data_IF_136835981132
#
_entry.id   IF_136835981132
#
_cell.length_a   1.000
_cell.length_b   1.000
_cell.length_c   1.000
_cell.angle_alpha   90.00
_cell.angle_beta   90.00
_cell.angle_gamma   90.00
#
_symmetry.space_group_name_H-M   'P 1'
#
loop_
_entity.id
_entity.type
_entity.pdbx_description
1 polymer ?
#
# COMPACT_ATOMS: atom_id res chain seq x y z
N UNK A 1 20.78 -59.13 57.61
CA UNK A 1 20.05 -58.40 58.77
C UNK A 1 20.50 -56.90 57.70
N UNK A 2 20.50 -56.12 56.54
CA UNK A 2 18.81 -55.90 56.08
C UNK A 2 18.25 -54.95 56.95
N UNK A 3 18.07 -53.69 56.63
CA UNK A 3 17.41 -52.61 56.20
C UNK A 3 17.60 -51.73 55.10
N UNK A 4 16.92 -51.59 53.35
CA UNK A 4 16.09 -51.69 53.45
C UNK A 4 15.69 -49.86 53.70
N UNK A 5 14.97 -49.19 52.73
CA UNK A 5 14.99 -49.01 51.50
C UNK A 5 15.01 -47.92 50.53
N UNK A 6 14.77 -47.06 49.60
CA UNK A 6 15.31 -46.19 48.71
C UNK A 6 14.44 -45.05 48.78
N UNK A 7 15.15 -44.28 48.08
CA UNK A 7 14.58 -42.52 47.58
C UNK A 7 14.61 -42.71 46.21
N UNK A 8 13.50 -43.43 45.46
CA UNK A 8 12.86 -43.27 44.22
C UNK A 8 12.95 -42.11 43.74
N UNK A 9 13.79 -41.32 43.44
CA UNK A 9 13.50 -40.24 42.34
C UNK A 9 13.94 -40.33 41.02
N UNK A 10 12.59 -40.68 40.48
CA UNK A 10 12.25 -40.92 38.90
C UNK A 10 12.73 -39.27 38.11
N UNK A 11 14.17 -39.88 37.42
CA UNK A 11 14.36 -38.57 36.60
C UNK A 11 13.45 -39.63 35.48
N UNK A 12 12.20 -38.51 34.93
CA UNK A 12 11.55 -38.89 33.93
C UNK A 12 12.04 -38.94 32.50
N UNK A 13 13.11 -39.84 31.99
CA UNK A 13 13.16 -40.20 30.60
C UNK A 13 12.24 -39.58 29.61
N UNK A 14 12.50 -38.29 29.44
CA UNK A 14 11.67 -37.79 28.28
C UNK A 14 12.70 -37.63 27.13
N UNK A 15 12.53 -39.16 26.56
CA UNK A 15 11.76 -39.16 24.89
C UNK A 15 12.32 -38.20 24.57
N UNK A 16 13.47 -38.53 23.52
CA UNK A 16 13.84 -38.06 22.27
C UNK A 16 12.46 -37.17 21.34
N UNK A 17 12.18 -36.25 21.79
CA UNK A 17 11.92 -35.20 20.52
C UNK A 17 12.62 -34.41 19.80
N UNK A 18 14.03 -34.70 19.63
CA UNK A 18 15.21 -34.44 18.76
C UNK A 18 14.87 -34.68 16.84
N UNK A 19 13.33 -35.13 17.04
CA UNK A 19 12.98 -36.07 15.74
C UNK A 19 11.84 -35.34 15.05
N UNK A 20 11.51 -34.26 15.17
CA UNK A 20 10.42 -33.34 14.25
C UNK A 20 11.19 -32.08 13.28
N UNK A 21 12.43 -31.60 13.43
CA UNK A 21 13.22 -30.61 13.17
C UNK A 21 13.72 -30.84 11.37
N UNK A 22 13.30 -32.45 11.28
CA UNK A 22 13.61 -32.72 9.59
C UNK A 22 12.52 -32.76 8.94
N UNK A 23 11.66 -32.01 8.77
CA UNK A 23 10.53 -31.57 7.49
C UNK A 23 11.45 -29.82 7.35
N UNK A 24 12.29 -30.00 6.64
CA UNK A 24 12.61 -28.98 5.10
C UNK A 24 11.46 -29.59 4.32
N UNK A 25 10.25 -29.40 4.39
CA UNK A 25 8.91 -29.39 3.60
C UNK A 25 9.48 -28.00 2.59
N UNK A 26 10.33 -28.18 1.64
CA UNK A 26 10.67 -27.81 0.73
C UNK A 26 9.47 -26.25 0.37
N UNK A 27 10.14 -25.22 1.17
CA UNK A 27 9.12 -24.16 1.36
C UNK A 27 8.62 -23.55 -0.06
N UNK A 28 7.59 -23.72 -0.22
CA UNK A 28 6.62 -23.39 -1.67
C UNK A 28 6.72 -22.05 -1.33
N UNK A 29 7.41 -21.20 -2.79
CA UNK A 29 7.84 -20.28 -2.45
C UNK A 29 6.22 -19.32 -2.35
N UNK A 30 6.27 -18.26 -1.78
CA UNK A 30 4.61 -17.34 -1.20
C UNK A 30 4.39 -17.20 -2.10
N UNK A 31 3.59 -17.76 -2.93
CA UNK A 31 2.39 -17.17 -3.98
C UNK A 31 1.70 -16.21 -3.95
N UNK A 32 1.24 -15.04 -5.10
CA UNK A 32 -0.09 -14.43 -5.20
C UNK A 32 -1.03 -14.93 -5.24
N UNK A 33 -2.14 -14.36 -4.63
CA UNK A 33 -3.47 -14.47 -5.00
C UNK A 33 -3.67 -14.17 -6.97
N UNK A 34 -3.84 -14.79 -7.36
CA UNK A 34 -4.15 -14.67 -8.87
C UNK A 34 -5.17 -13.67 -9.25
N UNK A 35 -5.19 -13.27 -10.32
CA UNK A 35 -5.93 -11.93 -10.82
C UNK A 35 -7.41 -12.49 -10.76
N UNK A 36 -7.54 -13.93 -11.25
CA UNK A 36 -8.85 -14.41 -11.35
C UNK A 36 -9.50 -15.08 -10.34
N UNK A 37 -8.57 -14.88 -8.80
CA UNK A 37 -9.08 -15.13 -7.64
C UNK A 37 -9.38 -13.73 -6.95
N UNK A 38 -8.99 -12.77 -7.00
CA UNK A 38 -9.35 -11.45 -6.52
C UNK A 38 -10.30 -11.26 -7.57
N UNK A 39 -10.81 -11.54 -8.49
CA UNK A 39 -11.80 -11.11 -9.49
C UNK A 39 -13.44 -12.06 -8.62
N UNK A 40 -12.87 -13.47 -8.13
CA UNK A 40 -13.82 -14.50 -7.52
C UNK A 40 -13.79 -13.82 -6.23
N UNK A 41 -12.85 -13.37 -5.33
CA UNK A 41 -13.02 -12.65 -4.29
C UNK A 41 -14.39 -11.30 -4.31
N UNK A 42 -14.01 -10.56 -4.99
CA UNK A 42 -14.81 -9.44 -5.20
C UNK A 42 -16.20 -10.09 -5.29
N UNK A 43 -17.00 -10.91 -6.57
CA UNK A 43 -17.86 -11.23 -7.18
C UNK A 43 -18.76 -11.94 -5.76
N UNK A 44 -18.04 -12.84 -4.93
CA UNK A 44 -18.43 -13.23 -3.85
C UNK A 44 -18.85 -12.34 -2.68
N UNK A 45 -17.98 -11.00 -2.25
CA UNK A 45 -18.49 -10.42 -1.80
C UNK A 45 -19.42 -9.29 -2.27
N UNK A 46 -19.25 -8.92 -3.12
CA UNK A 46 -20.76 -7.80 -3.92
C UNK A 46 -21.98 -8.84 -4.19
N UNK A 47 -21.87 -10.05 -4.51
CA UNK A 47 -23.02 -10.79 -4.35
C UNK A 47 -23.69 -10.92 -2.62
N UNK A 48 -23.23 -11.31 -1.93
CA UNK A 48 -23.53 -11.06 -0.23
C UNK A 48 -23.87 -10.00 -0.44
N UNK A 49 -23.45 -8.19 -0.68
CA UNK A 49 -23.75 -7.33 -0.45
C UNK A 49 -24.70 -6.56 -1.04
N UNK A 50 -25.30 -7.13 -1.87
CA UNK A 50 -26.40 -7.12 -2.97
C UNK A 50 -27.34 -7.77 -2.44
N UNK A 51 -27.51 -8.85 -1.72
CA UNK A 51 -28.24 -9.33 -1.45
C UNK A 51 -28.57 -8.67 -0.15
N UNK A 52 -27.80 -8.67 1.34
CA UNK A 52 -28.12 -7.66 2.26
C UNK A 52 -28.57 -6.78 1.96
N UNK A 53 -28.14 -5.93 0.72
CA UNK A 53 -29.33 -3.89 0.44
C UNK A 53 -30.22 -4.75 0.07
N UNK A 54 -30.29 -5.77 -1.19
CA UNK A 54 -31.87 -5.90 -1.19
C UNK A 54 -32.76 -6.42 -0.30
N UNK A 55 -32.38 -6.88 0.82
CA UNK A 55 -33.45 -7.31 1.63
C UNK A 55 -33.20 -6.53 3.74
N UNK A 56 -32.81 -5.57 2.93
CA UNK A 56 -32.36 -4.57 4.29
C UNK A 56 -33.39 -3.94 5.09
N UNK A 57 -34.62 -4.51 4.62
CA UNK A 57 -35.80 -4.36 5.56
C UNK A 57 -36.15 -5.38 6.21
N UNK A 58 -35.75 -6.24 6.68
CA UNK A 58 -35.75 -7.40 7.08
C UNK A 58 -34.67 -7.33 8.75
N UNK A 59 -35.39 -7.57 9.78
CA UNK A 59 -34.43 -7.22 10.98
C UNK A 59 -33.14 -8.34 11.07
N UNK A 60 -33.58 -9.58 10.35
CA UNK A 60 -32.13 -10.47 10.53
C UNK A 60 -32.09 -10.85 9.12
N UNK A 61 -30.56 -11.18 9.24
CA UNK A 61 -30.16 -12.13 7.92
C UNK A 61 -31.11 -13.40 7.29
N UNK A 62 -31.42 -13.33 6.42
CA UNK A 62 -32.24 -14.63 6.13
C UNK A 62 -30.96 -16.04 5.75
N UNK A 63 -31.45 -16.92 5.23
CA UNK A 63 -30.45 -18.24 4.95
C UNK A 63 -29.56 -17.75 3.93
N UNK A 64 -29.89 -17.37 2.94
CA UNK A 64 -29.60 -17.03 1.53
C UNK A 64 -28.40 -15.51 2.03
N UNK A 65 -29.04 -15.61 2.70
CA UNK A 65 -28.08 -14.16 3.09
C UNK A 65 -26.99 -14.62 3.47
N UNK A 66 -27.04 -15.57 4.74
CA UNK A 66 -25.65 -16.54 5.69
C UNK A 66 -25.13 -17.50 4.77
N UNK A 67 -26.09 -17.90 3.67
CA UNK A 67 -25.35 -18.49 2.31
C UNK A 67 -24.22 -18.16 1.81
N UNK A 68 -24.76 -16.63 1.26
CA UNK A 68 -23.75 -15.75 0.50
C UNK A 68 -22.67 -15.33 1.41
N UNK A 69 -22.79 -14.91 2.94
CA UNK A 69 -21.61 -14.90 3.70
C UNK A 69 -20.66 -15.85 3.97
N UNK A 70 -21.35 -17.06 4.06
CA UNK A 70 -20.31 -18.53 4.20
C UNK A 70 -19.73 -18.96 2.98
N UNK A 71 -19.99 -18.51 1.93
CA UNK A 71 -19.51 -18.74 0.76
C UNK A 71 -18.33 -17.30 0.70
N UNK A 72 -18.68 -16.28 0.54
CA UNK A 72 -17.68 -15.23 0.78
C UNK A 72 -16.57 -15.34 1.32
N UNK A 73 -16.87 -15.76 2.79
CA UNK A 73 -15.88 -16.27 3.49
C UNK A 73 -15.21 -17.30 3.01
N UNK A 74 -15.74 -18.74 2.89
CA UNK A 74 -14.95 -19.44 2.31
C UNK A 74 -13.94 -19.60 0.84
N UNK A 75 -14.35 -18.52 -0.13
CA UNK A 75 -13.53 -18.26 -0.91
C UNK A 75 -12.74 -17.22 -0.91
N UNK A 76 -12.61 -16.43 0.17
CA UNK A 76 -11.98 -15.53 0.53
C UNK A 76 -10.67 -16.55 1.87
N UNK A 77 -11.13 -17.49 2.43
CA UNK A 77 -9.97 -18.40 2.84
C UNK A 77 -9.25 -19.28 1.98
N UNK A 78 -9.98 -20.17 1.31
CA UNK A 78 -9.33 -20.63 0.43
C UNK A 78 -8.21 -19.72 -1.11
N UNK A 79 -8.82 -18.50 -1.36
CA UNK A 79 -7.77 -18.21 -2.19
C UNK A 79 -6.05 -17.64 -1.32
N UNK A 80 -6.78 -17.11 -0.14
CA UNK A 80 -5.22 -16.87 0.96
C UNK A 80 -4.78 -17.85 1.37
N UNK A 81 -5.46 -19.56 1.15
CA UNK A 81 -4.56 -20.19 2.03
C UNK A 81 -3.88 -21.36 0.85
N UNK A 82 -4.32 -21.14 -0.60
CA UNK A 82 -4.04 -21.30 -2.25
C UNK A 82 -3.66 -20.70 -3.24
N UNK A 83 -3.00 -19.28 -3.17
CA UNK A 83 -2.48 -18.87 -3.66
C UNK A 83 -1.88 -19.58 -5.11
N UNK A 84 -2.76 -19.20 -5.96
CA UNK A 84 -2.30 -19.87 -7.49
C UNK A 84 -1.72 -19.04 -8.27
N UNK A 85 -1.30 -17.54 -8.30
CA UNK A 85 -0.70 -16.20 -8.85
C UNK A 85 1.02 -17.00 -8.77
N UNK A 86 1.79 -15.89 -9.61
CA UNK A 86 3.48 -16.24 -9.73
C UNK A 86 3.80 -15.91 -8.17
N UNK A 87 5.03 -16.68 -8.10
CA UNK A 87 5.74 -16.54 -7.11
C UNK A 87 6.16 -15.07 -6.40
N UNK A 88 6.24 -14.76 -5.24
CA UNK A 88 6.55 -13.40 -5.09
C UNK A 88 8.13 -13.69 -4.89
N UNK A 89 8.71 -12.86 -5.77
CA UNK A 89 9.92 -12.30 -5.57
C UNK A 89 10.44 -11.34 -4.44
N UNK A 90 11.18 -11.58 -4.01
CA UNK A 90 11.52 -10.27 -2.73
C UNK A 90 12.64 -9.62 -3.97
N UNK A 91 12.64 -7.89 -3.41
CA UNK A 91 13.83 -7.42 -3.81
C UNK A 91 14.28 -6.37 -2.71
N UNK A 92 14.67 -6.94 -1.92
CA UNK A 92 15.37 -6.43 -0.41
C UNK A 92 16.66 -6.15 -1.05
N UNK A 93 17.39 -6.35 -1.82
CA UNK A 93 18.60 -5.60 -2.14
C UNK A 93 18.77 -4.78 -3.48
N UNK A 94 19.95 -3.89 -3.96
CA UNK A 94 19.34 -3.22 -4.84
C UNK A 94 20.45 -3.65 -6.16
N UNK A 95 20.75 -5.29 -5.88
CA UNK A 95 21.24 -5.99 -6.72
C UNK A 95 20.00 -6.82 -7.87
N UNK A 96 19.13 -7.20 -6.84
CA UNK A 96 17.62 -8.13 -7.14
C UNK A 96 17.24 -6.82 -8.32
N UNK A 97 17.48 -5.60 -8.61
CA UNK A 97 16.64 -4.84 -8.94
C UNK A 97 16.46 -5.28 -10.33
N UNK A 98 16.12 -5.85 -11.25
CA UNK A 98 15.95 -6.80 -12.44
C UNK A 98 13.96 -6.45 -13.08
N UNK A 99 14.27 -6.21 -14.20
CA UNK A 99 12.85 -6.57 -15.30
C UNK A 99 12.13 -5.21 -15.13
N UNK A 100 11.39 -4.86 -15.72
CA UNK A 100 10.54 -3.72 -15.95
C UNK A 100 9.43 -3.26 -14.35
N UNK A 101 9.69 -2.17 -14.83
CA UNK A 101 9.27 -1.40 -13.50
C UNK A 101 8.01 -0.26 -13.91
N UNK A 102 7.12 0.02 -13.19
CA UNK A 102 5.75 1.32 -13.35
C UNK A 102 5.63 1.17 -11.86
N UNK A 103 5.02 2.73 -12.05
CA UNK A 103 4.27 3.03 -10.98
C UNK A 103 2.59 3.04 -10.79
N UNK A 104 2.04 2.71 -10.28
CA UNK A 104 0.41 1.97 -9.80
C UNK A 104 0.04 3.07 -9.14
N UNK A 105 -1.31 3.42 -9.63
CA UNK A 105 -2.28 3.87 -8.86
C UNK A 105 -3.34 3.10 -8.05
N UNK A 106 -3.70 2.83 -6.92
CA UNK A 106 -4.61 2.11 -5.95
C UNK A 106 -5.86 2.49 -6.32
N UNK A 107 -6.50 2.06 -7.14
CA UNK A 107 -7.95 2.74 -7.62
C UNK A 107 -9.02 2.11 -7.15
N UNK A 108 -8.88 0.93 -6.05
CA UNK A 108 -9.70 0.61 -5.32
C UNK A 108 -9.66 1.64 -4.18
N UNK A 109 -8.70 1.85 -3.14
CA UNK A 109 -8.53 2.83 -2.37
C UNK A 109 -9.03 4.84 -3.24
N UNK A 110 -8.76 4.65 -4.20
CA UNK A 110 -9.12 5.92 -4.75
C UNK A 110 -10.44 6.07 -4.71
N UNK A 111 -11.58 5.00 -4.94
CA UNK A 111 -12.92 4.49 -5.09
C UNK A 111 -13.57 4.83 -4.05
N UNK A 112 -12.84 3.78 -2.94
CA UNK A 112 -13.36 4.01 -1.54
C UNK A 112 -13.13 5.98 -0.77
N UNK A 113 -11.95 6.38 -1.16
CA UNK A 113 -12.28 7.53 -0.83
C UNK A 113 -12.94 8.84 -1.26
N UNK A 114 -12.98 8.31 -2.47
CA UNK A 114 -14.48 9.04 -3.29
C UNK A 114 -15.41 8.67 -2.91
N UNK A 115 -16.02 7.26 -2.52
CA UNK A 115 -17.35 7.57 -1.83
C UNK A 115 -17.54 8.10 -0.43
N UNK A 116 -16.84 7.86 0.14
CA UNK A 116 -16.27 8.28 2.02
C UNK A 116 -16.49 10.14 1.85
N UNK A 117 -15.92 10.74 0.61
CA UNK A 117 -16.05 12.15 0.22
C UNK A 117 -17.66 12.65 -0.21
N UNK A 118 -18.01 11.67 -1.29
CA UNK A 118 -19.36 11.93 -1.69
C UNK A 118 -20.54 11.50 -0.14
N UNK A 119 -20.42 10.92 0.73
CA UNK A 119 -20.99 10.53 1.41
C UNK A 119 -21.40 11.45 2.48
N UNK A 120 -20.27 12.05 2.89
CA UNK A 120 -19.85 13.52 3.40
C UNK A 120 -20.38 14.58 3.64
N UNK A 121 -20.00 14.73 2.06
CA UNK A 121 -20.97 16.01 1.26
C UNK A 121 -22.36 15.74 1.62
N UNK A 122 -22.88 14.49 0.94
CA UNK A 122 -24.16 14.65 0.98
C UNK A 122 -24.72 14.52 2.64
N UNK A 123 -23.96 14.60 3.83
CA UNK A 123 -24.30 14.73 4.84
C UNK A 123 -24.18 16.15 5.41
N UNK A 124 -23.33 17.66 4.57
CA UNK A 124 -23.83 18.71 4.76
C UNK A 124 -24.89 19.08 4.09
N UNK A 125 -25.15 18.35 3.17
CA UNK A 125 -26.16 19.25 2.10
C UNK A 125 -27.60 19.21 3.13
N UNK A 126 -27.95 17.82 3.62
CA UNK A 126 -28.36 17.24 5.21
C UNK A 126 -28.72 18.41 5.98
N UNK A 127 -27.20 19.00 6.54
CA UNK A 127 -27.05 19.53 7.96
C UNK A 127 -27.80 21.07 7.18
N UNK A 128 -27.28 21.32 5.86
CA UNK A 128 -27.66 22.73 5.54
C UNK A 128 -29.75 22.29 5.31
N UNK A 129 -29.99 21.91 4.70
CA UNK A 129 -31.16 21.81 4.47
C UNK A 129 -32.44 21.79 6.08
N UNK A 130 -31.46 21.19 6.92
CA UNK A 130 -32.55 20.97 8.13
C UNK A 130 -32.10 22.19 9.03
N UNK A 131 -31.05 22.51 8.47
CA UNK A 131 -31.27 24.15 9.34
C UNK A 131 -31.97 25.31 9.33
N UNK A 132 -31.83 24.81 7.43
CA UNK A 132 -32.41 26.44 6.73
C UNK A 132 -34.21 25.96 7.14
N UNK A 133 -34.64 24.74 7.42
CA UNK A 133 -35.59 24.57 7.50
C UNK A 133 -36.08 24.36 8.91
N UNK A 134 -35.47 25.05 9.83
CA UNK A 134 -35.91 24.60 11.55
C UNK A 134 -35.87 23.83 12.16
N UNK A 135 -35.37 22.19 11.48
CA UNK A 135 -35.98 21.09 11.73
C UNK A 135 -34.66 20.56 13.04
N UNK A 136 -33.41 21.29 12.81
CA UNK A 136 -31.74 20.63 13.74
C UNK A 136 -31.61 22.25 14.25
N UNK A 137 -31.08 22.56 15.24
CA UNK A 137 -30.01 23.34 15.49
C UNK A 137 -28.60 23.29 15.55
N UNK A 138 -27.89 24.19 15.26
CA UNK A 138 -26.29 24.36 15.44
C UNK A 138 -25.64 23.23 16.42
N UNK A 139 -26.52 23.70 18.15
CA UNK A 139 -25.84 22.93 18.68
C UNK A 139 -26.06 21.02 18.89
N UNK A 140 -26.79 20.69 18.20
CA UNK A 140 -27.32 19.41 17.89
C UNK A 140 -26.38 18.50 16.79
N UNK A 141 -26.11 19.23 15.73
CA UNK A 141 -25.16 18.96 14.64
C UNK A 141 -23.59 19.14 16.16
N UNK A 142 -23.33 19.65 16.25
CA UNK A 142 -22.02 19.74 17.18
C UNK A 142 -21.91 18.22 18.20
N UNK A 143 -22.92 18.37 18.58
CA UNK A 143 -23.32 17.32 19.78
C UNK A 143 -22.94 15.90 18.94
N UNK A 144 -23.40 15.82 17.99
CA UNK A 144 -23.71 14.80 17.14
C UNK A 144 -22.48 14.15 16.99
N UNK A 145 -21.25 15.66 16.49
CA UNK A 145 -20.17 15.23 15.84
C UNK A 145 -18.98 14.92 17.15
N UNK A 146 -19.70 15.57 18.17
CA UNK A 146 -18.57 14.71 19.30
C UNK A 146 -18.62 13.94 19.73
N UNK A 147 -20.04 13.01 19.38
CA UNK A 147 -20.44 11.58 20.23
C UNK A 147 -19.80 10.61 19.41
N UNK A 148 -19.78 11.05 18.06
CA UNK A 148 -19.06 10.19 16.99
C UNK A 148 -17.79 10.32 17.12
N UNK A 149 -16.78 11.68 17.54
CA UNK A 149 -15.47 11.60 17.52
C UNK A 149 -14.87 10.71 19.06
N UNK A 150 -15.69 10.77 19.70
CA UNK A 150 -15.96 10.49 21.11
C UNK A 150 -15.59 9.02 21.57
N UNK A 151 -16.83 8.31 20.87
CA UNK A 151 -17.12 6.86 20.46
C UNK A 151 -15.97 6.34 19.35
N UNK A 152 -15.84 6.84 18.50
CA UNK A 152 -14.51 5.96 17.66
C UNK A 152 -13.05 6.28 18.48
N UNK A 153 -12.73 7.62 18.78
CA UNK A 153 -11.52 7.45 19.95
C UNK A 153 -11.72 6.34 21.11
N UNK A 154 -12.79 6.43 21.69
CA UNK A 154 -12.68 5.10 22.67
C UNK A 154 -12.31 3.98 22.01
N UNK A 155 -12.74 3.41 21.23
CA UNK A 155 -13.02 1.94 20.60
C UNK A 155 -11.32 1.83 19.95
N UNK A 156 -11.09 2.50 19.30
CA UNK A 156 -9.74 2.66 19.12
C UNK A 156 -8.32 2.87 19.72
N UNK A 157 -8.68 3.40 21.08
CA UNK A 157 -7.63 2.61 22.15
C UNK A 157 -8.03 1.85 23.07
N UNK A 158 -9.00 1.71 23.17
CA UNK A 158 -9.45 0.79 24.21
C UNK A 158 -9.84 -0.70 24.03
N UNK A 159 -9.79 -0.83 22.37
CA UNK A 159 -10.24 -2.36 22.04
C UNK A 159 -11.26 -2.85 22.49
N UNK A 160 -12.60 -2.02 23.28
CA UNK A 160 -13.68 -2.40 23.40
C UNK A 160 -15.06 -1.64 22.32
N UNK A 161 -15.68 -2.25 22.04
CA UNK A 161 -16.92 -1.85 21.35
C UNK A 161 -17.40 -0.93 23.04
N UNK A 162 -17.32 0.33 22.78
CA UNK A 162 -17.96 1.26 23.42
C UNK A 162 -19.70 1.50 22.91
N UNK A 163 -19.83 1.02 23.64
CA UNK A 163 -21.58 1.22 23.66
C UNK A 163 -22.03 2.59 23.57
N UNK A 164 -21.55 3.81 22.73
CA UNK A 164 -21.71 4.64 22.80
C UNK A 164 -23.22 4.68 21.92
N UNK A 165 -24.11 5.52 22.75
CA UNK A 165 -25.37 5.99 21.94
C UNK A 165 -25.16 6.22 20.00
N UNK A 166 -24.60 5.18 19.81
CA UNK A 166 -24.69 5.82 17.85
C UNK A 166 -25.60 5.85 17.29
N UNK A 167 -27.04 4.96 17.75
CA UNK A 167 -28.13 4.78 17.36
C UNK A 167 -28.92 6.25 17.36
N UNK A 168 -28.33 6.82 18.15
CA UNK A 168 -29.24 7.98 18.23
C UNK A 168 -28.06 9.71 17.52
N UNK A 169 -27.11 9.08 17.17
CA UNK A 169 -26.23 9.71 16.07
C UNK A 169 -26.87 10.31 14.76
N UNK A 170 -27.68 11.30 14.60
CA UNK A 170 -28.13 11.91 13.05
C UNK A 170 -26.94 11.46 12.33
N UNK A 171 -27.60 11.14 10.52
CA UNK A 171 -26.41 11.53 9.76
C UNK A 171 -25.40 12.36 9.19
N UNK A 172 -25.03 13.65 10.44
CA UNK A 172 -24.57 14.48 10.41
C UNK A 172 -23.10 14.35 10.50
N UNK A 173 -22.67 13.64 11.67
CA UNK A 173 -21.69 12.82 11.71
C UNK A 173 -20.82 12.40 10.42
N UNK A 174 -21.25 12.10 9.21
CA UNK A 174 -20.94 11.61 8.63
C UNK A 174 -19.55 12.95 7.47
N UNK A 175 -20.39 14.28 8.02
CA UNK A 175 -19.01 15.18 7.12
C UNK A 175 -18.09 14.88 7.30
N UNK A 176 -17.64 14.29 8.46
CA UNK A 176 -16.04 13.90 8.94
C UNK A 176 -15.23 13.23 8.43
N UNK A 177 -16.57 12.65 7.52
CA UNK A 177 -15.56 11.90 6.61
C UNK A 177 -14.92 12.34 5.11
N UNK A 178 -15.30 13.44 4.87
CA UNK A 178 -14.60 14.53 4.04
C UNK A 178 -13.25 14.80 4.14
N UNK A 179 -13.27 14.70 5.32
CA UNK A 179 -11.54 14.96 5.50
C UNK A 179 -10.38 13.21 5.35
N UNK A 180 -10.75 12.55 5.76
CA UNK A 180 -10.04 11.43 5.79
C UNK A 180 -10.57 10.65 4.22
N UNK A 181 -11.56 11.36 3.70
CA UNK A 181 -12.06 10.84 2.28
C UNK A 181 -10.66 11.50 1.25
N UNK A 182 -11.02 12.98 1.55
CA UNK A 182 -9.83 13.82 0.76
C UNK A 182 -8.31 12.93 0.87
N UNK A 183 -8.02 12.88 2.26
CA UNK A 183 -6.76 12.75 2.54
C UNK A 183 -6.19 11.35 2.18
N UNK A 184 -7.77 10.32 1.49
CA UNK A 184 -7.19 9.09 0.81
C UNK A 184 -7.00 9.04 -0.50
N UNK A 185 -7.80 10.15 -1.36
CA UNK A 185 -8.02 10.33 -2.73
C UNK A 185 -6.56 11.11 -2.92
N UNK A 186 -5.98 12.02 -2.17
CA UNK A 186 -4.57 12.99 -2.59
C UNK A 186 -4.13 11.54 -2.31
N UNK A 187 -3.50 11.17 -1.58
CA UNK A 187 -2.52 10.33 -1.43
C UNK A 187 -2.14 9.18 -2.29
N UNK A 188 -3.94 8.81 -2.69
CA UNK A 188 -4.07 7.38 -3.67
C UNK A 188 -3.26 7.88 -5.44
N UNK A 189 -3.67 9.54 -5.85
CA UNK A 189 -3.69 10.11 -6.44
C UNK A 189 -2.39 11.06 -7.16
N UNK A 190 -1.36 10.99 -5.92
CA UNK A 190 -0.17 11.37 -6.44
C UNK A 190 1.00 10.22 -7.40
N UNK A 191 0.34 9.20 -7.21
CA UNK A 191 1.34 8.13 -8.53
C UNK A 191 0.52 8.24 -9.88
N UNK A 192 -0.46 8.70 -9.77
CA UNK A 192 -1.36 9.25 -10.87
C UNK A 192 -0.68 10.68 -11.53
N UNK A 193 -0.46 11.42 -10.91
CA UNK A 193 0.11 12.86 -11.44
C UNK A 193 1.35 12.91 -11.24
N UNK A 194 2.25 12.68 -10.94
CA UNK A 194 3.61 12.23 -10.83
C UNK A 194 4.12 10.73 -11.32
N UNK A 195 3.28 10.54 -12.10
CA UNK A 195 3.81 8.79 -12.54
C UNK A 195 5.00 8.61 -13.30
N UNK A 196 5.50 9.60 -14.11
CA UNK A 196 7.02 9.02 -14.69
C UNK A 196 6.70 8.22 -15.75
N UNK A 197 8.01 7.72 -16.47
CA UNK A 197 7.84 7.43 -17.53
C UNK A 197 8.71 5.68 -17.01
N UNK A 198 7.88 4.68 -17.77
CA UNK A 198 8.46 2.65 -16.82
C UNK A 198 9.69 3.19 -17.39
N UNK A 199 10.55 2.42 -16.52
CA UNK A 199 11.77 1.68 -16.56
C UNK A 199 12.03 0.36 -16.59
N UNK A 200 13.00 0.10 -17.36
CA UNK A 200 13.64 -1.09 -16.86
C UNK A 200 14.76 -1.32 -16.54
N UNK A 201 15.42 -2.22 -16.22
CA UNK A 201 16.82 -2.69 -15.56
C UNK A 201 17.11 -3.76 -16.42
N UNK A 202 18.14 -3.74 -16.91
CA UNK A 202 18.80 -4.79 -17.65
C UNK A 202 19.71 -5.98 -16.68
N UNK A 203 20.28 -7.00 -17.03
CA UNK A 203 21.06 -7.90 -16.39
C UNK A 203 22.12 -7.43 -16.03
N UNK A 204 22.94 -6.80 -17.10
CA UNK A 204 23.92 -5.57 -17.14
C UNK A 204 23.83 -4.97 -16.36
N UNK A 205 22.88 -4.05 -15.72
CA UNK A 205 22.63 -3.34 -14.95
C UNK A 205 21.98 -1.97 -15.74
N UNK A 206 21.78 -2.12 -17.35
CA UNK A 206 21.88 -0.41 -17.79
C UNK A 206 20.52 -0.49 -17.42
N UNK A 207 19.69 0.81 -17.58
CA UNK A 207 18.41 1.64 -17.21
C UNK A 207 17.79 1.85 -18.92
N UNK A 208 17.25 1.33 -18.86
CA UNK A 208 16.26 1.79 -20.35
C UNK A 208 14.78 2.69 -19.54
N UNK A 209 14.24 3.56 -20.84
CA UNK A 209 13.31 4.22 -20.65
C UNK A 209 12.28 3.95 -21.65
N UNK A 210 10.78 4.19 -21.13
CA UNK A 210 9.51 4.15 -21.76
C UNK A 210 9.75 5.40 -22.24
N UNK A 211 10.18 5.60 -24.12
CA UNK A 211 10.07 6.57 -25.15
C UNK A 211 8.87 6.57 -25.76
N UNK A 212 8.76 7.33 -26.76
CA UNK A 212 7.37 7.53 -27.24
C UNK A 212 7.67 6.25 -28.78
N UNK A 213 8.81 6.23 -29.23
CA UNK A 213 9.37 5.11 -29.95
C UNK A 213 9.68 3.47 -29.39
N UNK A 214 9.83 3.42 -28.14
CA UNK A 214 10.28 2.06 -27.68
C UNK A 214 10.87 2.47 -26.27
N UNK A 215 12.15 1.51 -26.04
CA UNK A 215 13.14 1.48 -25.03
C UNK A 215 14.00 2.43 -25.26
N UNK A 216 14.51 3.06 -24.45
CA UNK A 216 15.83 4.15 -25.08
C UNK A 216 16.77 3.83 -23.57
N UNK A 217 17.95 3.99 -24.17
CA UNK A 217 18.54 3.63 -22.75
C UNK A 217 18.98 5.12 -21.81
N UNK A 218 19.39 4.74 -20.70
CA UNK A 218 19.28 5.81 -20.18
C UNK A 218 21.37 6.39 -20.13
N UNK A 219 21.30 7.76 -20.84
CA UNK A 219 22.82 7.79 -20.60
C UNK A 219 22.91 8.74 -19.40
N UNK A 220 23.31 8.63 -17.92
CA UNK A 220 23.80 9.38 -16.96
C UNK A 220 24.90 10.34 -17.47
N UNK A 221 25.75 10.70 -18.87
CA UNK A 221 26.52 11.47 -18.85
C UNK A 221 25.91 12.60 -19.61
N UNK A 222 24.04 12.00 -20.26
CA UNK A 222 23.72 13.75 -20.86
C UNK A 222 22.95 14.33 -19.59
N UNK A 223 23.35 14.35 -18.44
CA UNK A 223 22.28 15.11 -17.14
C UNK A 223 23.77 15.36 -16.18
N UNK A 224 23.30 16.96 -15.81
CA UNK A 224 23.62 17.55 -15.12
C UNK A 224 23.37 17.18 -13.59
N UNK A 225 22.11 16.75 -13.25
CA UNK A 225 21.43 16.91 -11.93
C UNK A 225 21.14 15.78 -11.86
N UNK A 226 20.62 15.08 -10.80
CA UNK A 226 19.65 13.82 -10.89
C UNK A 226 18.64 14.15 -9.22
N UNK A 227 17.94 13.88 -8.79
CA UNK A 227 17.36 14.75 -8.01
C UNK A 227 15.99 13.64 -7.65
N UNK A 228 16.46 12.84 -6.32
CA UNK A 228 15.12 12.04 -5.94
C UNK A 228 14.14 12.20 -4.51
N UNK A 229 13.11 12.85 -5.01
CA UNK A 229 11.94 13.68 -3.92
C UNK A 229 11.46 12.62 -2.99
N UNK A 230 11.42 11.31 -3.35
CA UNK A 230 11.07 10.19 -2.62
C UNK A 230 9.26 9.78 -3.50
N UNK A 231 8.71 10.57 -4.69
CA UNK A 231 8.28 10.13 -4.97
C UNK A 231 8.48 10.17 -6.83
N UNK A 232 9.48 11.05 -7.22
CA UNK A 232 10.14 10.77 -8.54
C UNK A 232 11.33 11.05 -8.73
N UNK A 233 12.27 10.23 -9.67
CA UNK A 233 13.93 10.36 -9.68
C UNK A 233 13.70 11.43 -10.74
N UNK A 234 14.10 12.82 -10.31
CA UNK A 234 14.16 13.55 -12.08
C UNK A 234 15.51 13.87 -12.45
N UNK A 235 15.86 13.48 -13.48
CA UNK A 235 17.32 14.03 -14.56
C UNK A 235 17.01 15.00 -15.09
N UNK A 236 17.98 15.97 -14.53
CA UNK A 236 18.02 17.69 -15.25
C UNK A 236 18.89 17.26 -16.55
N UNK A 237 18.76 18.09 -17.68
CA UNK A 237 19.84 17.82 -18.67
C UNK A 237 21.21 18.50 -18.99
N UNK A 238 21.96 18.28 -19.21
CA UNK A 238 23.31 18.98 -19.38
C UNK A 238 23.13 19.89 -20.28
N UNK A 239 22.59 19.62 -21.40
CA UNK A 239 22.59 20.84 -22.48
C UNK A 239 21.02 20.53 -23.21
N UNK A 240 20.93 21.73 -23.50
CA UNK A 240 19.62 22.04 -24.41
C UNK A 240 18.48 20.63 -25.14
N UNK A 241 19.37 20.16 -26.01
CA UNK A 241 18.91 19.41 -27.16
C UNK A 241 18.29 18.03 -26.15
N UNK A 242 18.68 18.04 -24.78
CA UNK A 242 18.77 16.55 -23.84
C UNK A 242 17.02 17.09 -23.15
N UNK A 243 16.13 16.07 -23.26
CA UNK A 243 15.13 16.21 -22.98
C UNK A 243 14.99 15.89 -21.03
N UNK A 244 14.52 16.55 -20.27
CA UNK A 244 14.58 15.96 -18.80
C UNK A 244 13.74 14.56 -18.65
N UNK A 245 14.59 13.93 -18.08
CA UNK A 245 13.63 12.00 -17.28
C UNK A 245 13.04 12.54 -16.33
N UNK A 246 12.03 11.77 -16.25
CA UNK A 246 11.39 11.85 -14.81
C UNK A 246 10.47 10.32 -14.39
N UNK A 247 11.61 9.58 -13.81
CA UNK A 247 11.29 7.73 -12.83
C UNK A 247 10.23 7.73 -11.83
N UNK A 248 10.01 6.82 -11.90
CA UNK A 248 8.35 6.85 -10.57
C UNK A 248 9.31 6.27 -9.62
N UNK A 249 9.50 6.60 -8.12
CA UNK A 249 10.10 6.15 -7.24
C UNK A 249 8.85 5.73 -5.98
N UNK A 250 7.82 6.46 -5.96
CA UNK A 250 6.57 5.88 -5.41
C UNK A 250 5.38 5.40 -6.08
N UNK A 251 5.35 3.28 -5.41
CA UNK A 251 4.65 2.97 -5.86
C UNK A 251 4.98 2.27 -6.92
N UNK A 252 6.58 2.14 -6.74
CA UNK A 252 6.83 1.48 -8.43
C UNK A 252 6.75 -0.29 -7.84
N UNK A 253 5.95 -0.95 -9.19
CA UNK A 253 6.27 -2.12 -9.01
C UNK A 253 6.70 -3.14 -10.25
N UNK A 254 7.41 -4.19 -10.49
CA UNK A 254 7.82 -4.71 -11.18
C UNK A 254 6.66 -5.17 -11.81
N UNK A 255 6.56 -5.45 -13.19
CA UNK A 255 5.66 -5.84 -14.20
C UNK A 255 5.07 -7.55 -14.03
N UNK A 256 6.95 -7.89 -14.32
CA UNK A 256 6.93 -9.40 -14.29
C UNK A 256 6.63 -9.94 -13.05
N UNK A 257 7.18 -9.69 -11.56
CA UNK A 257 6.64 -10.27 -10.62
C UNK A 257 5.17 -9.51 -9.54
N UNK A 258 5.46 -8.54 -9.76
CA UNK A 258 4.35 -7.55 -9.04
C UNK A 258 5.09 -7.27 -7.56
N UNK A 259 6.13 -7.28 -7.53
CA UNK A 259 6.46 -7.03 -6.68
C UNK A 259 6.99 -5.44 -6.13
N UNK A 260 6.60 -5.22 -5.25
CA UNK A 260 6.75 -3.70 -4.87
C UNK A 260 8.15 -3.15 -4.76
N UNK A 261 8.75 -2.48 -5.63
CA UNK A 261 10.11 -1.74 -5.43
C UNK A 261 10.24 -1.01 -3.97
N UNK A 262 10.70 -1.16 -3.56
CA UNK A 262 10.63 -0.05 -2.19
C UNK A 262 11.92 1.41 -2.24
N UNK A 263 11.73 2.44 -2.19
CA UNK A 263 11.80 3.49 -2.73
C UNK A 263 13.67 3.66 -2.19
N UNK A 264 13.65 3.42 -0.90
CA UNK A 264 15.14 2.71 -0.52
C UNK A 264 15.71 2.06 -1.70
N UNK A 265 15.38 1.17 -1.43
CA UNK A 265 16.48 0.08 -2.83
C UNK A 265 16.22 0.28 -4.03
N UNK A 266 15.14 1.11 -4.56
CA UNK A 266 14.94 2.00 -5.93
C UNK A 266 16.52 3.13 -5.20
N UNK A 267 16.46 3.80 -4.42
CA UNK A 267 17.40 4.86 -4.25
C UNK A 267 19.24 4.58 -4.11
N UNK A 268 19.02 3.57 -3.29
CA UNK A 268 20.19 2.87 -3.24
C UNK A 268 20.83 2.29 -4.99
N UNK A 269 20.14 1.15 -5.35
CA UNK A 269 20.84 0.97 -6.92
C UNK A 269 20.96 2.02 -7.74
N UNK A 270 19.59 3.63 -7.60
CA UNK A 270 20.31 4.39 -8.74
C UNK A 270 21.43 5.34 -7.99
N UNK A 271 21.96 5.81 -6.78
CA UNK A 271 22.98 6.03 -6.04
C UNK A 271 24.37 5.61 -6.56
N UNK A 272 24.19 4.05 -6.22
CA UNK A 272 25.49 3.08 -6.89
C UNK A 272 25.92 3.38 -8.55
N UNK A 273 24.69 3.23 -9.31
CA UNK A 273 25.00 3.51 -10.75
C UNK A 273 25.66 4.83 -10.53
N UNK A 274 24.87 5.97 -10.21
CA UNK A 274 25.39 7.33 -10.34
C UNK A 274 26.69 7.16 -9.83
N UNK A 275 27.05 6.96 -8.76
CA UNK A 275 28.22 7.30 -8.36
C UNK A 275 29.54 6.55 -9.19
N UNK A 276 29.31 5.44 -9.96
CA UNK A 276 30.07 5.28 -11.16
C UNK A 276 30.43 5.84 -12.24
N UNK A 277 29.11 6.67 -12.52
CA UNK A 277 28.80 7.48 -13.57
C UNK A 277 29.65 8.82 -12.96
N UNK A 278 30.22 8.87 -11.82
CA UNK A 278 30.91 9.97 -11.66
C UNK A 278 30.12 11.12 -11.12
N UNK A 279 29.36 11.02 -10.49
CA UNK A 279 28.07 11.65 -9.59
C UNK A 279 28.53 12.24 -8.40
N UNK A 280 28.60 13.04 -7.69
CA UNK A 280 28.65 13.18 -6.05
C UNK A 280 27.24 12.92 -5.55
N UNK A 281 27.37 11.91 -4.57
CA UNK A 281 25.66 11.22 -4.12
C UNK A 281 25.72 12.71 -3.05
N UNK A 282 24.14 13.42 -2.40
CA UNK A 282 23.95 13.68 -1.27
C UNK A 282 22.76 13.12 -1.14
N UNK A 283 22.84 12.73 -0.28
CA UNK A 283 21.66 11.76 0.59
C UNK A 283 20.68 12.82 1.43
N UNK A 284 19.59 12.98 1.21
CA UNK A 284 18.85 13.94 2.15
C UNK A 284 17.66 13.03 2.98
N UNK A 285 16.95 12.15 2.57
CA UNK A 285 16.65 11.13 3.58
C UNK A 285 16.25 9.65 3.32
N UNK A 286 17.64 9.02 4.13
CA UNK A 286 17.74 7.68 3.28
C UNK A 286 16.82 6.45 3.83
N UNK A 287 14.88 7.30 4.68
CA UNK A 287 14.17 6.10 4.87
C UNK A 287 13.54 6.46 4.04
N UNK A 288 13.10 7.60 3.28
CA UNK A 288 12.26 7.76 2.47
C UNK A 288 13.02 7.60 0.91
N UNK A 289 14.21 7.53 0.82
CA UNK A 289 15.12 6.83 -0.70
C UNK A 289 15.34 8.27 -1.26
N UNK A 290 15.44 9.71 -0.61
CA UNK A 290 15.53 11.08 -1.15
C UNK A 290 17.36 11.21 -1.26
N UNK A 291 17.51 11.60 -2.01
CA UNK A 291 18.81 11.87 -2.95
C UNK A 291 18.84 13.16 -4.01
N UNK A 292 20.53 13.61 -3.94
CA UNK A 292 20.83 13.91 -4.70
C UNK A 292 21.94 14.04 -5.58
N UNK A 293 21.88 13.89 -6.63
CA UNK A 293 23.17 13.47 -7.52
C UNK A 293 24.05 14.84 -8.37
N UNK A 294 24.87 15.24 -8.50
CA UNK A 294 25.45 16.00 -8.48
C UNK A 294 26.55 16.08 -9.50
N UNK A 295 26.61 16.16 -11.06
CA UNK A 295 28.06 15.96 -11.74
C UNK A 295 29.03 16.49 -11.24
N UNK A 296 30.59 15.81 -11.28
CA UNK A 296 31.78 16.27 -10.65
C UNK A 296 32.53 16.84 -11.69
N UNK A 297 32.17 18.19 -12.14
CA UNK A 297 33.01 18.91 -13.08
C UNK A 297 31.96 20.14 -14.24
N UNK A 298 31.90 21.15 -13.25
CA UNK A 298 30.39 22.67 -13.74
C UNK A 298 31.11 23.42 -12.64
N UNK A 299 32.35 23.70 -12.29
CA UNK A 299 33.10 25.10 -11.88
C UNK A 299 34.42 24.95 -13.12
N UNK A 300 33.51 25.52 -14.10
CA UNK A 300 34.28 26.03 -14.44
C UNK A 300 34.62 28.20 -14.30
N UNK A 301 35.89 27.90 -13.94
CA UNK A 301 36.18 29.36 -13.25
C UNK A 301 35.97 30.24 -14.33
N UNK A 302 35.20 31.46 -13.59
CA UNK A 302 35.39 32.65 -14.78
C UNK A 302 36.45 33.47 -13.80
N UNK A 303 37.45 33.05 -14.36
CA UNK A 303 38.31 34.30 -13.58
C UNK A 303 38.36 35.02 -15.71
N UNK A 304 38.14 35.92 -15.76
CA UNK A 304 38.79 36.91 -16.68
C UNK A 304 38.13 38.37 -16.39
#
# INVERSE_FOLDING_TARGET
MANQEPSDEYEPEKTDDDLLDTAEGESTPARRVAGWQRVLRWSAWLTFLALAIANSDRDYFGPLELLALAGAIGISVWCLAKPLGRPVVAMDEAADVQGTFVSRTNWGLVLFGVALTVGGIGAIGAIVYDLSTGRAAVRDVFADMWTFVAGWTSEALSGWSYDAHLERTHGYALFILVVPGVLIVWWNLVPLIKRGREFRVEPDGSISVRGPHGWIQLLEYEYSAVTADATTIRFTPASDPTPGIVLPQARVFSRETGTRLRSQVSAARFQERLARCGFTIEVIDDKRGSFRGRRTGSTFSLES
#
